data_IF_444543101470
#
_entry.id   IF_444543101470
#
_cell.length_a   1.000
_cell.length_b   1.000
_cell.length_c   1.000
_cell.angle_alpha   90.00
_cell.angle_beta   90.00
_cell.angle_gamma   90.00
#
_symmetry.space_group_name_H-M   'P 1'
#
loop_
_entity.id
_entity.type
_entity.pdbx_description
1 polymer ?
#
# COMPACT_ATOMS: atom_id res chain seq x y z
N UNK A 1 -11.13 5.52 12.50
CA UNK A 1 -9.70 6.08 11.76
C UNK A 1 -9.32 5.70 10.39
N UNK A 2 -8.76 6.60 9.29
CA UNK A 2 -8.54 6.26 8.53
C UNK A 2 -7.45 4.98 8.42
N UNK A 3 -7.39 4.30 7.61
CA UNK A 3 -6.35 3.29 7.31
C UNK A 3 -4.85 4.07 7.00
N UNK A 4 -4.49 4.59 6.24
CA UNK A 4 -3.63 5.67 6.09
C UNK A 4 -3.00 6.43 7.28
N UNK A 5 -3.84 7.19 7.91
CA UNK A 5 -3.51 7.99 9.36
C UNK A 5 -2.71 6.62 10.80
N UNK A 6 -3.54 5.51 10.58
CA UNK A 6 -3.09 3.82 11.10
C UNK A 6 -1.94 3.77 11.02
N UNK A 7 -1.41 3.14 9.56
CA UNK A 7 -0.48 3.05 8.79
C UNK A 7 0.65 3.86 9.16
N UNK A 8 0.93 5.01 8.82
CA UNK A 8 1.53 6.26 8.52
C UNK A 8 1.69 6.40 10.29
N UNK A 9 1.18 6.42 11.02
CA UNK A 9 1.31 6.66 12.46
C UNK A 9 2.32 5.10 13.08
N UNK A 10 2.12 3.91 12.66
CA UNK A 10 2.75 2.87 13.02
C UNK A 10 4.24 2.75 12.22
N UNK A 11 4.39 2.61 11.08
CA UNK A 11 5.52 3.48 10.44
C UNK A 11 6.54 4.72 11.28
N UNK A 12 6.27 5.50 11.23
CA UNK A 12 6.55 6.53 12.28
C UNK A 12 6.91 6.15 13.77
N UNK A 13 6.21 5.44 14.61
CA UNK A 13 6.70 5.01 15.87
C UNK A 13 7.61 4.04 15.77
N UNK A 14 8.12 3.22 14.76
CA UNK A 14 9.08 2.49 14.41
C UNK A 14 10.09 3.17 13.41
N UNK A 15 10.45 4.09 13.24
CA UNK A 15 11.18 5.02 12.38
C UNK A 15 11.15 4.64 11.42
N UNK A 16 9.98 3.86 10.46
CA UNK A 16 10.40 3.31 9.38
C UNK A 16 10.09 3.81 8.05
N UNK A 17 9.86 5.01 7.92
CA UNK A 17 9.13 5.58 6.95
C UNK A 17 10.25 6.14 6.02
N UNK A 18 11.42 5.82 6.14
CA UNK A 18 12.44 6.08 4.74
C UNK A 18 12.98 4.46 4.71
N UNK A 19 12.25 3.68 5.02
CA UNK A 19 12.45 2.11 4.85
C UNK A 19 11.25 1.42 4.10
N UNK A 20 10.41 1.97 3.85
CA UNK A 20 9.76 1.11 3.50
C UNK A 20 9.29 1.17 1.71
N UNK A 21 9.75 0.26 1.27
CA UNK A 21 9.75 0.05 -0.75
C UNK A 21 8.30 -0.21 -1.16
N UNK A 22 8.13 -1.01 -0.57
CA UNK A 22 6.39 -1.01 -0.94
C UNK A 22 4.93 -1.25 -0.30
N UNK A 23 4.33 -1.67 -0.23
CA UNK A 23 3.09 -2.26 0.20
C UNK A 23 2.58 -3.19 -0.67
N UNK A 24 2.51 -3.80 -0.10
CA UNK A 24 1.27 -5.56 -0.58
C UNK A 24 0.49 -5.52 -0.17
N UNK A 25 -0.65 -5.74 -1.43
CA UNK A 25 -2.16 -5.02 -0.55
C UNK A 25 -3.09 -6.17 -1.55
N UNK A 26 -4.35 -6.74 -0.80
CA UNK A 26 -5.14 -7.17 -1.74
C UNK A 26 -5.31 -5.67 -3.00
N UNK A 27 -6.23 -6.78 -3.80
CA UNK A 27 -7.09 -5.75 -5.03
C UNK A 27 -8.27 -5.09 -4.90
N UNK A 28 -8.20 -4.45 -3.64
CA UNK A 28 -9.50 -3.72 -3.14
C UNK A 28 -9.11 -2.11 -3.30
N UNK A 29 -10.29 -1.65 -4.19
CA UNK A 29 -9.65 -0.33 -4.47
C UNK A 29 -9.48 1.07 -3.53
N UNK A 30 -10.36 0.82 -2.75
CA UNK A 30 -9.90 1.55 -1.32
C UNK A 30 -8.12 1.67 -0.87
N UNK A 31 -7.51 0.58 -1.03
CA UNK A 31 -5.99 0.59 -1.02
C UNK A 31 -5.58 1.54 -2.02
N UNK A 32 -6.24 2.06 -3.22
CA UNK A 32 -5.89 3.04 -3.93
C UNK A 32 -5.58 4.44 -3.43
N UNK A 33 -6.45 4.24 -2.42
CA UNK A 33 -6.74 5.69 -1.60
C UNK A 33 -5.44 5.77 -0.50
N UNK A 34 -5.33 4.33 0.10
CA UNK A 34 -4.13 4.29 1.45
C UNK A 34 -2.78 4.87 0.23
N UNK A 35 -2.61 4.39 -0.73
CA UNK A 35 -1.43 4.94 -1.01
C UNK A 35 -1.19 6.11 -1.60
N UNK A 36 -2.41 6.60 -2.29
CA UNK A 36 -2.29 8.32 -2.25
C UNK A 36 -1.94 8.84 -0.93
N UNK A 37 -2.55 8.61 -0.10
CA UNK A 37 -2.79 9.35 1.31
C UNK A 37 -0.98 8.95 1.68
N UNK A 38 -0.52 8.25 1.58
CA UNK A 38 0.68 7.26 2.04
C UNK A 38 2.00 8.48 1.12
N UNK A 39 1.68 8.56 0.01
CA UNK A 39 2.39 9.24 -1.10
C UNK A 39 2.48 10.71 -0.95
N UNK A 40 1.30 11.72 -0.57
CA UNK A 40 1.55 12.43 0.00
C UNK A 40 2.05 13.32 1.38
N UNK A 41 1.86 11.90 1.91
CA UNK A 41 2.76 12.17 3.50
C UNK A 41 4.25 12.11 3.44
N UNK A 42 4.36 11.33 2.40
CA UNK A 42 6.19 11.54 2.11
C UNK A 42 6.71 12.26 1.28
N UNK A 43 5.88 12.94 0.63
CA UNK A 43 6.12 14.26 -0.09
C UNK A 43 6.68 15.61 1.03
N UNK A 44 5.38 15.49 1.78
CA UNK A 44 5.07 16.79 2.92
C UNK A 44 6.82 16.07 3.52
N UNK A 45 7.49 15.36 3.91
CA UNK A 45 8.49 15.08 4.66
C UNK A 45 9.77 15.17 3.44
N UNK A 46 9.28 14.84 2.17
CA UNK A 46 10.71 15.24 0.78
C UNK A 46 11.53 13.58 0.91
N UNK A 47 10.69 12.91 1.19
CA UNK A 47 10.80 11.40 1.30
C UNK A 47 10.07 10.72 -0.34
N UNK A 48 11.32 10.65 -1.19
CA UNK A 48 11.35 10.15 -2.58
C UNK A 48 10.42 8.82 -2.24
N UNK A 49 8.76 8.46 -2.95
CA UNK A 49 7.95 7.70 -2.50
C UNK A 49 7.18 7.53 -3.58
N UNK A 50 6.94 6.47 -4.29
CA UNK A 50 6.05 6.84 -5.51
C UNK A 50 4.64 6.05 -5.30
N UNK A 51 3.73 6.21 -5.73
CA UNK A 51 2.79 5.40 -4.83
C UNK A 51 2.49 4.45 -6.16
N UNK A 52 2.37 4.45 -7.38
CA UNK A 52 2.49 3.71 -8.16
C UNK A 52 3.43 2.75 -8.69
N UNK A 53 4.66 3.09 -8.25
CA UNK A 53 5.74 2.08 -8.23
C UNK A 53 5.84 1.34 -7.35
N UNK A 54 5.45 1.59 -5.94
CA UNK A 54 5.15 0.66 -4.73
C UNK A 54 4.29 0.24 -4.27
N UNK A 55 3.18 0.21 -4.75
CA UNK A 55 1.47 -0.77 -5.20
C UNK A 55 1.75 -1.89 -5.61
N UNK A 56 1.80 -2.83 -4.58
CA UNK A 56 2.16 -4.58 -4.95
C UNK A 56 0.39 -5.17 -5.01
N UNK A 57 0.45 -5.93 -5.61
CA UNK A 57 -0.90 -6.94 -5.31
C UNK A 57 -0.35 -8.11 -4.48
N UNK A 58 -1.45 -8.72 -3.83
CA UNK A 58 -0.79 -10.13 -2.94
C UNK A 58 -1.10 -10.99 -3.61
N UNK A 59 0.05 -11.52 -3.72
CA UNK A 59 0.01 -12.85 -4.51
C UNK A 59 -1.02 -13.95 -4.25
N UNK A 60 -0.85 -14.82 -3.36
CA UNK A 60 -2.15 -15.54 -2.73
C UNK A 60 -3.63 -15.06 -3.43
N UNK A 61 -3.77 -13.84 -3.12
CA UNK A 61 -5.32 -13.26 -4.17
C UNK A 61 -5.40 -12.86 -5.43
N UNK A 62 -4.33 -12.74 -6.37
CA UNK A 62 -3.67 -12.67 -7.18
C UNK A 62 -4.35 -14.04 -7.53
N UNK A 63 -3.83 -15.14 -7.65
CA UNK A 63 -3.86 -16.88 -7.41
C UNK A 63 -4.88 -17.52 -7.70
N UNK A 64 -6.16 -17.03 -6.12
CA UNK A 64 -7.36 -17.18 -6.09
C UNK A 64 -8.30 -16.63 -7.70
N UNK A 65 -8.07 -15.32 -6.93
CA UNK A 65 -9.10 -14.88 -8.51
C UNK A 65 -8.82 -15.63 -9.73
N UNK A 66 -7.60 -15.79 -10.09
CA UNK A 66 -7.62 -16.51 -11.27
C UNK A 66 -7.84 -18.23 -11.68
N UNK A 67 -8.04 -18.66 -10.34
CA UNK A 67 -8.58 -19.89 -10.28
C UNK A 67 -10.25 -19.88 -10.61
N UNK A 68 -10.68 -18.83 -9.69
CA UNK A 68 -12.36 -18.47 -9.48
C UNK A 68 -12.70 -18.25 -11.37
N UNK A 69 -11.60 -17.66 -11.48
CA UNK A 69 -12.16 -17.45 -13.63
C UNK A 69 -12.26 -18.23 -14.42
N UNK A 70 -11.17 -19.59 -13.75
CA UNK A 70 -10.62 -20.80 -14.72
C UNK A 70 -11.86 -21.29 -14.32
N UNK A 71 -12.44 -21.59 -13.04
CA UNK A 71 -13.36 -22.88 -12.34
C UNK A 71 -14.91 -22.32 -13.02
N UNK A 72 -14.63 -20.88 -12.77
CA UNK A 72 -16.18 -20.79 -13.17
C UNK A 72 -16.92 -20.78 -14.61
#
# INVERSE_FOLDING_TARGET
KNMAETVWATLTRYGLTHRVMAFMMDNATNNDTLIEAIEEKCAERNIDFSGERSRLRCMPHTVHLAVMEVCD
#
